data_IF_295849664376
#
_entry.id   IF_295849664376
#
_cell.length_a   1.000
_cell.length_b   1.000
_cell.length_c   1.000
_cell.angle_alpha   90.00
_cell.angle_beta   90.00
_cell.angle_gamma   90.00
#
_symmetry.space_group_name_H-M   'P 1'
#
loop_
_entity.id
_entity.type
_entity.pdbx_description
1 polymer ?
#
# COMPACT_ATOMS: atom_id res chain seq x y z
N UNK A 1 -13.43 20.30 27.18
CA UNK A 1 -13.63 20.52 25.97
C UNK A 1 -14.24 18.78 25.68
N UNK A 2 -13.22 17.62 25.87
CA UNK A 2 -13.66 16.60 25.61
C UNK A 2 -15.32 15.86 26.14
N UNK A 3 -15.64 16.54 27.91
CA UNK A 3 -17.07 16.16 28.03
C UNK A 3 -18.31 16.59 27.31
N UNK A 4 -17.65 17.90 27.28
CA UNK A 4 -19.10 18.87 25.93
C UNK A 4 -19.23 18.54 24.67
N UNK A 5 -17.81 17.69 23.84
CA UNK A 5 -18.23 17.93 22.63
C UNK A 5 -18.04 15.91 22.31
N UNK A 6 -18.21 15.09 23.52
CA UNK A 6 -17.59 13.27 22.78
C UNK A 6 -18.62 13.03 22.17
N UNK A 7 -19.46 13.08 22.27
CA UNK A 7 -20.85 12.65 21.12
C UNK A 7 -21.67 13.83 20.31
N UNK A 8 -20.41 14.55 20.05
CA UNK A 8 -20.68 15.64 19.06
C UNK A 8 -19.37 15.77 18.00
N UNK A 9 -18.77 15.15 17.82
CA UNK A 9 -17.66 14.17 17.16
C UNK A 9 -17.60 13.53 15.96
N UNK A 10 -17.26 14.33 14.75
CA UNK A 10 -17.29 13.03 13.92
C UNK A 10 -15.70 13.67 12.93
N UNK A 11 -15.16 12.43 12.81
CA UNK A 11 -14.01 12.19 11.76
C UNK A 11 -13.94 11.43 10.54
N UNK A 12 -14.01 12.88 9.84
CA UNK A 12 -13.30 12.35 8.09
C UNK A 12 -12.62 12.01 7.69
N UNK A 13 -12.23 10.62 7.29
CA UNK A 13 -10.86 10.14 6.67
C UNK A 13 -11.04 10.16 5.27
N UNK A 14 -9.84 10.73 4.54
CA UNK A 14 -10.22 10.51 3.55
C UNK A 14 -8.47 9.67 2.80
N UNK A 15 -8.64 8.45 1.90
CA UNK A 15 -7.49 7.89 1.35
C UNK A 15 -7.13 8.47 -0.36
N UNK A 16 -6.25 8.34 -0.85
CA UNK A 16 -5.36 8.57 -1.74
C UNK A 16 -4.61 7.26 -2.31
N UNK A 17 -4.33 7.62 -3.48
CA UNK A 17 -3.05 6.77 -3.89
C UNK A 17 -1.70 7.64 -3.80
N UNK A 18 -0.56 6.59 -3.73
CA UNK A 18 0.92 7.01 -3.95
C UNK A 18 1.23 6.45 -5.39
N UNK A 19 1.53 6.87 -6.00
CA UNK A 19 1.54 6.84 -7.53
C UNK A 19 2.96 5.70 -7.35
N UNK A 20 3.05 4.58 -8.10
CA UNK A 20 3.90 3.75 -8.29
C UNK A 20 5.28 4.67 -8.69
N UNK A 21 6.44 4.49 -7.94
CA UNK A 21 7.67 4.87 -8.58
C UNK A 21 8.90 4.22 -8.43
N UNK A 22 9.65 4.79 -9.12
CA UNK A 22 11.10 3.97 -8.70
C UNK A 22 12.11 4.12 -8.05
N UNK A 23 11.41 5.58 -7.61
CA UNK A 23 12.23 6.73 -6.89
C UNK A 23 11.95 5.98 -5.13
N UNK A 24 10.90 5.69 -4.89
CA UNK A 24 10.11 4.88 -3.36
C UNK A 24 10.87 3.71 -3.88
N UNK A 25 11.77 3.06 -2.56
CA UNK A 25 12.07 1.83 -2.92
C UNK A 25 11.99 1.62 -1.36
N UNK A 26 12.01 -0.12 -1.09
CA UNK A 26 12.85 -0.34 0.06
C UNK A 26 13.87 -1.70 -0.20
N UNK A 27 14.88 -1.39 0.80
CA UNK A 27 16.19 -2.63 0.57
C UNK A 27 16.74 -2.92 2.06
N UNK A 28 17.71 -3.67 1.93
CA UNK A 28 18.22 -4.01 3.08
C UNK A 28 19.05 -2.82 3.55
N UNK A 29 18.91 -2.88 4.63
CA UNK A 29 20.45 -1.87 5.33
C UNK A 29 21.60 -2.55 5.61
N UNK A 30 22.88 -2.10 4.96
CA UNK A 30 24.08 -2.68 4.95
C UNK A 30 24.89 -2.37 6.69
N UNK A 31 24.33 -1.77 7.18
CA UNK A 31 25.10 -1.71 8.13
C UNK A 31 24.60 -2.59 9.88
N UNK A 32 22.95 -1.77 9.80
CA UNK A 32 22.44 -2.11 10.43
C UNK A 32 21.87 -3.25 10.51
N UNK A 33 21.42 -4.39 11.85
CA UNK A 33 20.97 -5.74 11.91
C UNK A 33 20.02 -5.58 13.24
N UNK A 34 18.89 -6.28 13.08
CA UNK A 34 17.58 -6.63 13.82
C UNK A 34 18.59 -7.37 15.30
N UNK A 35 18.04 -7.96 16.17
CA UNK A 35 18.76 -8.78 17.31
C UNK A 35 18.68 -10.33 17.03
N UNK A 36 18.12 -10.42 15.51
CA UNK A 36 18.59 -12.11 14.97
C UNK A 36 19.73 -12.29 13.88
N UNK A 37 20.55 -10.72 13.48
CA UNK A 37 21.39 -10.64 13.09
C UNK A 37 20.82 -10.56 11.56
N UNK A 38 19.99 -10.27 10.92
CA UNK A 38 19.17 -10.16 9.63
C UNK A 38 19.33 -8.38 9.49
N UNK A 39 19.68 -7.97 8.46
CA UNK A 39 19.27 -6.37 7.77
C UNK A 39 18.54 -6.08 8.39
N UNK A 40 18.01 -5.20 8.40
CA UNK A 40 17.18 -4.01 8.81
C UNK A 40 16.33 -3.75 7.57
N UNK A 41 15.49 -3.64 7.45
CA UNK A 41 14.40 -2.81 6.22
C UNK A 41 14.94 -1.60 6.21
N UNK A 42 15.42 -0.85 5.30
CA UNK A 42 15.85 0.40 4.83
C UNK A 42 14.52 0.93 4.17
N UNK A 43 13.71 2.29 4.32
CA UNK A 43 12.83 2.66 3.34
C UNK A 43 13.57 4.24 2.77
N UNK A 44 13.30 4.37 1.38
CA UNK A 44 13.81 5.35 0.48
C UNK A 44 12.47 5.74 -0.04
N UNK A 45 11.55 6.84 0.40
CA UNK A 45 10.57 7.26 0.32
C UNK A 45 9.97 8.77 0.50
N UNK A 46 9.47 9.47 -0.66
CA UNK A 46 8.98 10.74 -0.46
C UNK A 46 7.78 10.96 -1.41
N UNK A 47 7.02 11.71 -0.74
CA UNK A 47 5.54 12.22 -1.49
C UNK A 47 6.02 12.77 -2.79
N UNK A 48 5.62 12.18 -3.93
CA UNK A 48 5.42 13.01 -5.41
C UNK A 48 4.10 14.32 -5.30
N UNK A 49 4.96 14.90 -6.45
CA UNK A 49 4.17 16.42 -6.00
C UNK A 49 2.46 15.80 -6.62
N UNK A 50 2.14 14.78 -7.18
CA UNK A 50 0.54 14.86 -7.49
C UNK A 50 -0.12 14.23 -6.22
N UNK A 51 0.79 13.43 -5.28
CA UNK A 51 0.31 12.66 -3.94
C UNK A 51 -0.30 14.33 -3.00
N UNK A 52 0.81 15.06 -3.08
CA UNK A 52 0.47 16.01 -2.54
C UNK A 52 -0.61 17.17 -2.75
N UNK A 53 -0.77 16.88 -4.35
CA UNK A 53 -1.65 17.79 -4.68
C UNK A 53 -3.06 17.15 -4.78
N UNK A 54 -2.99 15.74 -5.06
CA UNK A 54 -4.27 14.60 -4.86
C UNK A 54 -4.35 14.85 -2.93
N UNK A 55 -3.80 14.75 -2.29
CA UNK A 55 -4.24 14.67 -0.75
C UNK A 55 -4.50 16.63 -0.44
N UNK A 56 -4.39 17.49 -1.18
CA UNK A 56 -4.87 18.73 -0.75
C UNK A 56 -6.21 18.48 -1.38
N UNK A 57 -6.31 18.49 -2.53
CA UNK A 57 -8.03 18.22 -3.40
C UNK A 57 -8.76 17.43 -2.34
N UNK A 58 -8.72 16.04 -1.98
CA UNK A 58 -9.30 14.96 -1.32
C UNK A 58 -9.55 15.75 0.21
N UNK A 59 -8.83 16.31 0.70
CA UNK A 59 -8.99 16.67 2.17
C UNK A 59 -9.53 17.98 1.91
N UNK A 60 -9.64 19.35 1.11
CA UNK A 60 -10.99 20.30 0.85
C UNK A 60 -12.18 19.62 0.24
N UNK A 61 -12.79 18.51 -0.10
CA UNK A 61 -13.88 17.83 -0.52
C UNK A 61 -14.31 17.42 0.90
N UNK A 62 -13.37 16.72 1.99
CA UNK A 62 -14.26 16.15 3.33
C UNK A 62 -14.27 17.31 4.12
N UNK A 63 -13.42 18.54 4.27
CA UNK A 63 -13.75 19.67 4.71
C UNK A 63 -15.62 20.26 4.35
N UNK A 64 -15.59 20.57 3.26
CA UNK A 64 -17.12 21.02 2.33
C UNK A 64 -17.78 19.80 3.15
N UNK A 65 -17.72 18.75 3.47
CA UNK A 65 -18.18 17.89 3.51
C UNK A 65 -18.53 18.46 5.40
N UNK A 66 -17.94 17.97 6.10
CA UNK A 66 -17.80 18.72 7.54
C UNK A 66 -18.82 19.79 7.60
N UNK A 67 -18.52 20.98 6.71
CA UNK A 67 -19.38 22.30 6.81
C UNK A 67 -20.69 21.97 6.27
N UNK A 68 -21.20 21.20 5.79
CA UNK A 68 -22.32 21.04 4.73
C UNK A 68 -23.40 19.82 6.06
N UNK A 69 -22.48 19.00 6.88
CA UNK A 69 -23.05 18.42 8.06
C UNK A 69 -23.88 19.21 9.04
N UNK A 70 -23.32 20.63 8.85
CA UNK A 70 -23.15 21.38 10.22
C UNK A 70 -22.13 21.80 11.22
N UNK A 71 -20.95 21.26 11.45
CA UNK A 71 -19.83 21.24 11.68
C UNK A 71 -19.36 22.35 12.22
N UNK A 72 -19.53 23.24 13.71
CA UNK A 72 -19.17 24.28 14.41
C UNK A 72 -18.02 24.80 14.28
N UNK A 73 -17.02 23.50 14.44
CA UNK A 73 -15.25 23.25 14.89
C UNK A 73 -14.59 22.36 13.39
N UNK A 74 -14.74 23.11 11.74
CA UNK A 74 -14.21 22.16 10.94
C UNK A 74 -12.52 21.83 10.61
N UNK A 75 -11.66 20.92 11.16
CA UNK A 75 -10.29 21.25 10.57
C UNK A 75 -9.82 20.33 9.64
N UNK A 76 -9.31 20.78 8.79
CA UNK A 76 -8.34 19.82 8.12
C UNK A 76 -6.59 20.21 8.16
N UNK A 77 -6.73 18.53 7.45
CA UNK A 77 -5.05 18.56 7.45
C UNK A 77 -4.53 17.70 6.79
N UNK A 78 -4.61 18.44 5.40
CA UNK A 78 -3.80 17.56 3.80
C UNK A 78 -2.11 17.65 4.32
N UNK A 79 -1.65 16.36 3.62
CA UNK A 79 -0.06 15.92 3.79
C UNK A 79 0.14 17.36 3.00
N UNK A 80 1.60 17.03 3.78
CA UNK A 80 2.50 18.64 2.87
C UNK A 80 3.87 18.20 3.11
N UNK A 81 4.73 18.75 2.75
CA UNK A 81 6.18 18.79 2.38
C UNK A 81 6.40 16.74 2.49
N UNK A 82 7.57 16.93 2.72
CA UNK A 82 7.82 15.53 3.11
C UNK A 82 7.46 14.31 3.70
N UNK A 83 7.63 13.24 3.43
CA UNK A 83 7.37 12.13 3.95
C UNK A 83 8.28 12.55 5.54
N UNK A 84 7.53 11.99 6.69
CA UNK A 84 8.02 12.40 8.11
C UNK A 84 7.50 11.31 9.15
N UNK A 85 7.96 9.88 9.67
CA UNK A 85 7.87 8.78 10.38
C UNK A 85 7.23 9.57 11.77
N UNK A 86 7.41 10.76 12.07
CA UNK A 86 6.44 11.28 13.62
C UNK A 86 5.12 11.84 12.93
N UNK A 87 4.76 11.85 11.75
CA UNK A 87 3.32 12.17 11.52
C UNK A 87 2.48 10.72 11.05
N UNK A 88 1.32 10.40 11.94
CA UNK A 88 0.68 9.15 11.51
C UNK A 88 0.90 8.83 9.48
N UNK A 89 1.40 8.00 9.02
CA UNK A 89 0.70 7.29 8.18
C UNK A 89 -0.15 6.19 8.17
N UNK A 90 -0.74 5.65 6.80
CA UNK A 90 -1.63 4.60 6.74
C UNK A 90 -0.66 3.40 6.98
N UNK A 91 -1.01 2.12 7.51
CA UNK A 91 -0.59 1.13 7.25
C UNK A 91 -0.62 0.10 5.90
N UNK A 92 -1.34 0.59 4.88
CA UNK A 92 -1.39 0.18 3.52
C UNK A 92 -0.18 0.12 2.51
N UNK A 93 0.88 -0.79 3.10
CA UNK A 93 1.87 -0.87 2.38
C UNK A 93 1.58 -1.80 1.37
N UNK A 94 2.06 -1.33 -0.04
CA UNK A 94 2.09 -2.46 -0.84
C UNK A 94 3.15 -1.68 -1.70
N UNK A 95 3.13 -2.74 -2.95
CA UNK A 95 4.07 -2.85 -3.90
C UNK A 95 5.52 -3.39 -3.62
N UNK A 96 6.71 -3.64 -4.25
CA UNK A 96 7.96 -3.63 -4.19
C UNK A 96 8.29 -4.85 -4.45
N UNK A 97 7.48 -6.17 -4.64
CA UNK A 97 7.68 -7.19 -5.57
C UNK A 97 5.84 -7.50 -6.25
N UNK A 98 5.83 -6.40 -7.10
CA UNK A 98 5.03 -6.23 -7.94
C UNK A 98 4.74 -7.19 -8.92
N UNK A 99 3.48 -7.88 -9.17
CA UNK A 99 2.58 -8.61 -10.42
C UNK A 99 2.63 -8.07 -11.49
N UNK A 100 3.24 -8.83 -12.19
CA UNK A 100 3.29 -8.67 -13.61
C UNK A 100 2.93 -9.71 -14.87
N UNK A 101 3.17 -9.09 -16.46
CA UNK A 101 2.92 -10.31 -17.14
C UNK A 101 4.63 -10.02 -17.38
N UNK A 102 5.41 -9.53 -17.62
CA UNK A 102 7.06 -9.09 -17.85
C UNK A 102 7.90 -9.80 -17.03
N UNK A 103 8.97 -10.46 -16.80
CA UNK A 103 9.89 -10.87 -16.02
C UNK A 103 11.09 -9.56 -15.63
N UNK A 104 11.08 -8.55 -16.71
CA UNK A 104 11.80 -7.53 -16.71
C UNK A 104 11.47 -6.47 -15.81
N UNK A 105 10.35 -6.56 -15.28
CA UNK A 105 9.07 -5.49 -14.57
C UNK A 105 8.71 -5.95 -13.28
N UNK A 106 8.93 -7.02 -13.05
CA UNK A 106 8.36 -7.90 -11.94
C UNK A 106 8.86 -8.77 -11.67
N UNK A 107 8.15 -9.21 -10.29
CA UNK A 107 9.21 -9.97 -9.59
C UNK A 107 8.45 -11.34 -9.75
N UNK A 108 7.10 -11.51 -9.98
CA UNK A 108 5.80 -12.71 -9.84
C UNK A 108 5.25 -12.12 -11.33
N UNK A 109 4.31 -13.43 -11.69
CA UNK A 109 3.66 -13.11 -12.80
C UNK A 109 2.10 -13.27 -11.97
N UNK A 110 1.24 -13.28 -13.24
CA UNK A 110 -0.03 -12.84 -13.05
C UNK A 110 -0.93 -14.14 -11.75
N UNK A 111 -0.07 -15.43 -11.39
CA UNK A 111 -0.44 -16.39 -10.58
C UNK A 111 0.50 -15.94 -9.30
N UNK A 112 1.15 -15.33 -8.90
CA UNK A 112 1.75 -14.91 -7.71
C UNK A 112 3.01 -15.64 -7.46
N UNK A 113 3.57 -15.94 -8.59
CA UNK A 113 4.69 -17.13 -9.13
C UNK A 113 5.65 -16.30 -8.96
N UNK A 114 6.73 -16.56 -8.62
CA UNK A 114 8.21 -16.08 -8.88
C UNK A 114 8.77 -16.17 -10.07
N UNK A 115 9.30 -15.42 -10.76
CA UNK A 115 9.36 -16.12 -12.27
C UNK A 115 11.05 -16.68 -12.42
N UNK A 116 11.54 -16.51 -11.34
CA UNK A 116 13.14 -17.22 -11.19
C UNK A 116 12.70 -18.59 -10.74
N UNK A 117 11.54 -18.60 -9.22
CA UNK A 117 12.33 -20.15 -8.66
C UNK A 117 10.27 -20.13 -8.47
N UNK A 118 9.99 -21.13 -9.52
CA UNK A 118 8.86 -21.88 -9.73
C UNK A 118 8.57 -22.70 -9.21
N UNK A 119 8.96 -23.03 -7.88
CA UNK A 119 8.42 -23.36 -6.85
C UNK A 119 7.95 -22.61 -5.52
N UNK A 120 8.79 -21.37 -5.91
CA UNK A 120 7.76 -20.08 -4.96
C UNK A 120 6.38 -19.31 -5.09
N UNK A 121 6.00 -19.00 -4.23
CA UNK A 121 4.38 -18.43 -4.33
C UNK A 121 4.62 -17.06 -3.48
N UNK A 122 4.36 -15.71 -4.08
CA UNK A 122 4.46 -14.43 -2.82
C UNK A 122 2.80 -14.03 -3.30
N UNK A 123 2.44 -14.20 -1.89
CA UNK A 123 0.98 -13.83 -1.61
C UNK A 123 1.00 -12.53 -0.47
N UNK A 124 0.43 -11.07 -0.84
CA UNK A 124 0.31 -10.10 0.49
C UNK A 124 0.20 -8.73 -1.15
N UNK A 125 0.20 -7.92 -0.26
CA UNK A 125 0.15 -6.45 -1.15
C UNK A 125 1.58 -5.90 -1.93
N UNK A 126 1.92 -6.98 -1.47
CA UNK A 126 3.66 -6.15 -2.09
C UNK A 126 3.54 -6.42 -3.42
N UNK A 127 2.67 -7.60 -4.36
CA UNK A 127 2.34 -7.74 -5.53
C UNK A 127 1.92 -7.03 -6.30
N UNK A 128 1.11 -5.30 -5.43
CA UNK A 128 0.40 -4.78 -6.23
C UNK A 128 1.23 -3.64 -6.77
N UNK A 129 0.54 -3.52 -8.45
CA UNK A 129 1.81 -2.43 -9.53
C UNK A 129 1.45 -1.53 -8.74
N UNK A 130 0.25 -1.43 -8.39
CA UNK A 130 -0.71 0.23 -7.62
C UNK A 130 -1.54 0.13 -6.82
N UNK A 131 -1.52 1.21 -5.85
CA UNK A 131 -2.37 0.77 -4.81
C UNK A 131 -3.80 1.40 -5.47
N UNK A 132 -4.80 0.97 -5.34
CA UNK A 132 -6.20 1.21 -5.71
C UNK A 132 -7.02 2.42 -4.77
N UNK A 133 -5.97 3.86 -3.91
CA UNK A 133 -6.87 4.27 -3.42
C UNK A 133 -7.89 3.68 -2.34
N UNK A 134 -7.40 2.31 -2.03
CA UNK A 134 -8.57 2.38 -1.15
C UNK A 134 -7.82 0.87 0.04
N UNK A 135 -8.55 0.51 0.58
CA UNK A 135 -8.01 -0.31 1.43
C UNK A 135 -7.67 -2.03 1.03
N UNK A 136 -6.18 -2.34 1.16
CA UNK A 136 -6.04 -3.45 0.03
C UNK A 136 -5.88 -4.66 0.43
N UNK A 137 -6.70 -5.32 1.48
CA UNK A 137 -6.86 -6.45 2.19
C UNK A 137 -7.54 -7.48 1.33
N UNK A 138 -9.33 -6.81 0.91
CA UNK A 138 -10.11 -7.28 -0.20
C UNK A 138 -9.33 -7.88 -1.30
N UNK A 139 -8.38 -7.17 -2.10
CA UNK A 139 -8.00 -7.68 -3.21
C UNK A 139 -6.75 -8.54 -3.17
N UNK A 140 -5.93 -8.39 -1.59
CA UNK A 140 -5.10 -9.22 -0.93
C UNK A 140 -5.56 -10.95 -1.03
N UNK A 141 -6.60 -10.69 -0.30
CA UNK A 141 -7.49 -12.47 0.15
C UNK A 141 -7.97 -12.64 -1.56
N UNK A 142 -9.03 -11.68 -2.53
CA UNK A 142 -8.63 -11.96 -3.71
C UNK A 142 -7.55 -12.83 -4.82
N UNK A 143 -6.42 -12.22 -5.01
CA UNK A 143 -5.44 -12.27 -5.23
C UNK A 143 -4.77 -14.18 -4.51
N UNK A 144 -5.09 -14.19 -3.45
CA UNK A 144 -4.78 -15.19 -2.52
C UNK A 144 -5.39 -16.56 -2.98
N UNK A 145 -6.26 -16.17 -3.43
CA UNK A 145 -7.56 -17.44 -4.05
C UNK A 145 -7.52 -17.67 -5.16
N UNK A 146 -6.96 -16.76 -6.46
CA UNK A 146 -6.35 -16.79 -7.57
C UNK A 146 -5.60 -17.33 -7.35
N UNK A 147 -3.95 -17.44 -7.13
CA UNK A 147 -3.33 -18.17 -6.78
C UNK A 147 -3.38 -19.59 -6.14
N UNK A 148 -4.43 -19.77 -4.64
CA UNK A 148 -4.10 -21.29 -4.51
C UNK A 148 -5.12 -22.17 -5.58
N UNK A 149 -5.68 -21.17 -6.52
CA UNK A 149 -6.65 -21.99 -7.68
C UNK A 149 -6.05 -22.60 -8.46
N UNK A 150 -4.88 -21.90 -9.08
CA UNK A 150 -3.75 -22.25 -9.85
C UNK A 150 -3.02 -23.11 -9.28
N UNK A 151 -2.24 -22.70 -8.07
CA UNK A 151 -1.70 -24.22 -7.74
C UNK A 151 -2.41 -25.31 -7.91
N UNK A 152 -3.62 -25.71 -7.10
CA UNK A 152 -4.56 -26.71 -7.18
C UNK A 152 -5.07 -27.65 -8.38
N UNK A 153 -5.26 -27.17 -9.58
CA UNK A 153 -5.79 -26.91 -10.60
C UNK A 153 -4.89 -27.13 -11.60
N UNK A 154 -3.71 -26.68 -11.43
CA UNK A 154 -2.75 -26.45 -12.39
C UNK A 154 -1.23 -26.57 -12.02
N UNK A 155 -0.62 -25.99 -11.15
CA UNK A 155 0.66 -26.73 -10.80
C UNK A 155 1.02 -28.15 -9.86
N UNK A 156 0.04 -28.24 -9.50
CA UNK A 156 0.17 -29.78 -8.50
C UNK A 156 0.68 -30.80 -9.57
N UNK A 157 -0.65 -30.58 -10.91
CA UNK A 157 -0.72 -31.59 -11.36
C UNK A 157 0.09 -31.68 -12.32
N UNK A 158 1.07 -30.59 -13.21
CA UNK A 158 2.27 -30.13 -13.76
C UNK A 158 3.44 -29.47 -13.35
N UNK A 159 4.32 -29.25 -12.13
CA UNK A 159 4.73 -28.70 -11.58
C UNK A 159 6.27 -27.58 -12.57
N UNK A 160 6.21 -26.33 -12.31
CA UNK A 160 6.72 -25.33 -13.30
C UNK A 160 6.08 -24.58 -12.92
N UNK A 161 6.61 -23.96 -14.15
CA UNK A 161 6.40 -22.02 -14.77
C UNK A 161 5.04 -22.10 -15.26
N UNK A 162 3.85 -21.56 -14.21
CA UNK A 162 2.13 -21.13 -14.80
C UNK A 162 2.81 -20.08 -16.04
N UNK A 163 2.87 -19.91 -17.29
CA UNK A 163 2.80 -19.01 -18.21
C UNK A 163 1.79 -19.43 -18.75
#
# INVERSE_FOLDING_TARGET
>A
AVAKHYNHTVNLNVHGSAAASGYNYLDLDPTYKDAWGLPLLRMTYDFNSNDLRMSKFVTEKAKKIGEAMGGKIVSASPREGHWDTMKYQTTHNVGGAIMGNDPKTSAVNRYLQSWDVPNVFVVGGSAFPQNASYNPTGTVGALTYWALDAIKNKYLKNPGKLI
#
